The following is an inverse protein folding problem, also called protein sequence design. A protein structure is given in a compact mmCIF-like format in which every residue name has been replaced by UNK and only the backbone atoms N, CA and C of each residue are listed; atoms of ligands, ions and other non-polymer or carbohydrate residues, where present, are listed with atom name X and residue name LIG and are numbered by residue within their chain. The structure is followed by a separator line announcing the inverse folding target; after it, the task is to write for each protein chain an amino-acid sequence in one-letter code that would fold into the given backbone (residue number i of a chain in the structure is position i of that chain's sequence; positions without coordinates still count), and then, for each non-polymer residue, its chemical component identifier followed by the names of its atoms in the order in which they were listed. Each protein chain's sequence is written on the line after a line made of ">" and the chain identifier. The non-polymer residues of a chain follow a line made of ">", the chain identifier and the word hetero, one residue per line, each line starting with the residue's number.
data_IF_102731226031
#
_entry.id   IF_102731226031
#
_cell.length_a   1.000
_cell.length_b   1.000
_cell.length_c   1.000
_cell.angle_alpha   90.00
_cell.angle_beta   90.00
_cell.angle_gamma   90.00
#
_symmetry.space_group_name_H-M   'P 1'
#
loop_
_entity.id
_entity.type
_entity.pdbx_description
1 polymer ?
#
# COMPACT_ATOMS: atom_id res chain seq x y z
N UNK A 1 -9.00 5.01 -18.96
CA UNK A 1 -7.65 3.91 -19.44
C UNK A 1 -7.08 5.45 -20.63
N UNK A 2 -5.40 5.53 -20.51
CA UNK A 2 -4.91 6.38 -21.61
C UNK A 2 -4.81 5.38 -22.84
N UNK A 3 -5.04 5.74 -24.00
CA UNK A 3 -5.16 5.06 -24.98
C UNK A 3 -3.53 4.30 -25.55
N UNK A 4 -2.55 5.16 -24.88
CA UNK A 4 -1.20 4.78 -25.12
C UNK A 4 -0.37 4.21 -24.61
N UNK A 5 -1.07 3.68 -23.35
CA UNK A 5 -0.78 2.56 -22.65
C UNK A 5 -0.86 1.16 -22.75
N UNK A 6 0.06 -0.02 -23.62
CA UNK A 6 0.14 -1.19 -23.90
C UNK A 6 -0.48 -2.13 -22.94
N UNK A 7 -1.41 -3.06 -23.34
CA UNK A 7 -2.38 -3.88 -22.71
C UNK A 7 -0.90 -5.42 -21.88
N UNK A 8 -0.12 -4.92 -22.81
CA UNK A 8 1.17 -6.11 -22.35
C UNK A 8 2.29 -5.23 -21.53
N UNK A 9 2.21 -4.52 -20.53
CA UNK A 9 2.62 -3.43 -20.29
C UNK A 9 3.31 -4.17 -18.45
N UNK A 10 4.56 -4.78 -18.27
CA UNK A 10 5.11 -5.40 -17.65
C UNK A 10 4.43 -5.20 -15.64
N UNK A 11 3.76 -5.75 -14.91
CA UNK A 11 3.56 -5.23 -14.10
C UNK A 11 4.74 -4.76 -12.95
N UNK A 12 4.47 -3.82 -12.78
CA UNK A 12 5.81 -2.96 -11.82
C UNK A 12 5.38 -3.31 -10.55
N UNK A 13 6.25 -4.33 -10.33
CA UNK A 13 7.01 -4.67 -8.60
C UNK A 13 7.82 -3.78 -8.18
N UNK A 14 7.69 -3.58 -7.13
CA UNK A 14 8.75 -2.40 -6.43
C UNK A 14 8.92 -3.00 -5.12
N UNK A 15 9.93 -3.81 -4.65
CA UNK A 15 9.89 -3.57 -3.32
C UNK A 15 10.65 -2.43 -2.52
N UNK A 16 9.98 -1.55 -1.59
CA UNK A 16 10.45 -0.69 -0.85
C UNK A 16 10.49 -1.17 0.76
N UNK A 17 12.06 -1.29 0.79
CA UNK A 17 12.89 -1.90 1.75
C UNK A 17 12.65 -0.77 3.19
N UNK A 18 12.63 -0.62 4.66
CA UNK A 18 12.19 0.09 5.48
C UNK A 18 12.77 1.35 4.97
N UNK A 19 11.84 2.43 4.85
CA UNK A 19 12.17 3.62 4.68
C UNK A 19 11.51 5.12 5.64
N UNK A 20 12.42 5.33 5.98
CA UNK A 20 12.27 6.17 7.82
C UNK A 20 13.76 6.55 8.29
N UNK A 21 13.69 7.12 9.90
CA UNK A 21 14.54 7.22 10.70
C UNK A 21 14.62 5.75 11.53
N UNK A 22 15.76 5.25 11.77
CA UNK A 22 15.78 3.78 12.57
C UNK A 22 15.25 3.60 13.94
N UNK A 23 14.64 4.76 14.39
CA UNK A 23 13.81 4.14 15.68
C UNK A 23 12.22 4.36 15.30
N UNK A 24 11.74 4.53 14.27
CA UNK A 24 10.63 4.58 13.88
C UNK A 24 9.62 3.02 14.09
N UNK A 25 8.64 3.37 14.26
CA UNK A 25 7.65 1.90 14.09
C UNK A 25 7.59 1.47 12.35
N UNK A 26 7.72 0.52 12.17
CA UNK A 26 7.62 -0.47 10.84
C UNK A 26 6.65 -0.45 10.52
N UNK A 27 5.67 -0.01 9.49
CA UNK A 27 4.67 -0.33 8.86
C UNK A 27 4.50 -1.04 7.54
N UNK A 28 3.48 -1.75 7.73
CA UNK A 28 3.38 -2.63 6.02
C UNK A 28 1.75 -2.01 5.96
N UNK A 29 1.84 -2.04 4.87
CA UNK A 29 0.31 -1.56 4.25
C UNK A 29 -0.22 -2.66 2.85
N UNK A 30 -1.32 -3.24 3.42
CA UNK A 30 -1.89 -3.84 2.14
C UNK A 30 -3.05 -3.27 1.81
N UNK A 31 -3.36 -2.92 0.40
CA UNK A 31 -4.24 -2.09 -0.35
C UNK A 31 -4.98 -3.28 -1.10
N UNK A 32 -6.22 -2.91 -0.69
CA UNK A 32 -7.73 -3.67 -1.79
C UNK A 32 -8.60 -2.66 -2.40
N UNK A 33 -8.92 -2.96 -3.13
CA UNK A 33 -9.87 -2.18 -3.64
C UNK A 33 -9.45 -1.87 -5.05
N UNK A 34 -9.71 -0.32 -5.80
CA UNK A 34 -9.41 0.27 -6.91
C UNK A 34 -8.19 0.94 -6.86
N UNK A 35 -7.76 1.62 -7.33
CA UNK A 35 -6.79 2.91 -7.55
C UNK A 35 -6.70 3.65 -7.22
N UNK A 36 -8.13 4.28 -6.50
CA UNK A 36 -7.75 5.51 -5.50
C UNK A 36 -7.52 4.86 -4.35
N UNK A 37 -7.43 3.91 -3.62
CA UNK A 37 -6.98 3.16 -2.49
C UNK A 37 -5.24 3.35 -2.76
N UNK A 38 -4.79 2.93 -4.03
CA UNK A 38 -3.50 2.79 -4.03
C UNK A 38 -2.82 4.42 -4.19
N UNK A 39 -3.80 4.92 -4.60
CA UNK A 39 -3.13 6.88 -4.50
C UNK A 39 -3.27 7.23 -3.43
N UNK A 40 -4.63 7.17 -2.04
CA UNK A 40 -4.85 7.24 -0.96
C UNK A 40 -3.77 6.47 -0.04
N UNK A 41 -3.14 5.22 0.06
CA UNK A 41 -2.00 4.71 0.79
C UNK A 41 -0.84 4.79 0.36
N UNK A 42 0.02 5.89 -0.82
CA UNK A 42 0.76 6.05 -1.18
C UNK A 42 1.01 7.64 -0.01
N UNK A 43 0.15 8.26 -0.15
CA UNK A 43 -0.28 9.52 0.55
C UNK A 43 -0.16 9.43 1.85
N UNK A 44 -0.76 8.77 2.72
CA UNK A 44 -0.80 8.08 3.87
C UNK A 44 0.55 7.72 4.37
N UNK A 45 1.39 6.90 3.50
CA UNK A 45 2.63 6.28 4.27
C UNK A 45 3.47 7.39 3.91
N UNK A 46 3.51 8.19 2.83
CA UNK A 46 4.38 10.08 3.11
C UNK A 46 4.24 10.59 4.47
N UNK A 47 2.83 10.25 4.69
CA UNK A 47 2.48 11.16 5.70
C UNK A 47 2.91 10.41 7.02
N UNK A 48 3.41 9.23 7.21
CA UNK A 48 3.47 8.48 8.32
C UNK A 48 4.88 8.34 8.52
N UNK A 49 5.99 8.50 6.94
CA UNK A 49 7.23 8.46 7.07
C UNK A 49 7.72 10.03 7.47
N UNK A 50 7.06 11.24 7.25
CA UNK A 50 6.97 12.37 7.74
C UNK A 50 7.35 12.51 9.03
N UNK A 51 6.55 11.60 9.43
CA UNK A 51 6.04 11.43 11.06
C UNK A 51 7.12 10.44 12.23
N UNK A 52 7.80 10.35 11.34
CA UNK A 52 8.87 9.40 12.02
C UNK A 52 8.37 7.72 11.74
N UNK A 53 7.70 7.34 11.39
CA UNK A 53 7.33 5.48 10.36
C UNK A 53 8.43 5.59 9.65
N UNK A 54 8.62 3.86 9.65
CA UNK A 54 10.02 3.21 8.26
C UNK A 54 8.57 2.38 7.84
N UNK A 55 8.19 2.27 6.40
CA UNK A 55 7.89 1.97 5.74
C UNK A 55 8.43 -0.14 5.18
N UNK A 56 7.76 -0.67 5.62
CA UNK A 56 7.81 -2.37 5.12
C UNK A 56 7.86 -2.62 3.84
N UNK A 57 8.98 -3.24 3.24
CA UNK A 57 8.21 -3.97 1.95
C UNK A 57 7.09 -5.23 2.12
N UNK A 58 7.82 -5.67 3.74
CA UNK A 58 7.38 -7.15 3.72
C UNK A 58 6.24 -6.95 5.02
N UNK A 59 5.30 -7.33 5.21
CA UNK A 59 3.95 -7.82 6.23
C UNK A 59 4.71 -8.37 7.58
N UNK A 60 5.84 -9.47 7.07
CA UNK A 60 6.49 -9.63 8.20
C UNK A 60 7.39 -9.12 8.79
N UNK A 61 7.24 -9.00 10.06
CA UNK A 61 8.49 -8.36 10.78
C UNK A 61 8.17 -6.59 10.77
N UNK A 62 6.96 -6.64 10.06
CA UNK A 62 6.69 -5.48 10.52
C UNK A 62 6.02 -4.73 11.94
N UNK A 63 6.09 -3.70 12.80
CA UNK A 63 5.54 -3.31 13.97
C UNK A 63 3.84 -3.04 14.04
N UNK A 64 3.23 -2.69 12.93
CA UNK A 64 2.18 -2.62 13.18
C UNK A 64 2.09 -2.97 10.81
N UNK A 65 0.89 -3.47 11.15
CA UNK A 65 -0.11 -3.47 9.66
C UNK A 65 -1.27 -2.38 9.79
N UNK A 66 -1.44 -1.94 8.34
CA UNK A 66 -2.49 -0.91 7.59
C UNK A 66 -2.96 -1.89 6.56
N UNK A 67 -4.20 -2.10 7.00
CA UNK A 67 -5.37 -2.34 5.59
C UNK A 67 -6.04 -1.44 5.12
N UNK A 68 -5.83 -0.55 3.85
CA UNK A 68 -6.52 0.13 3.29
C UNK A 68 -7.74 -0.50 2.08
N UNK A 69 -8.87 -0.26 2.88
CA UNK A 69 -9.77 -1.26 2.00
C UNK A 69 -10.99 -0.21 1.47
N UNK A 70 -11.92 -0.28 0.53
CA UNK A 70 -12.82 0.43 -0.21
C UNK A 70 -14.30 -0.37 0.31
N UNK A 71 -15.12 0.86 1.17
CA UNK A 71 -16.30 0.13 1.77
C UNK A 71 -17.55 -0.04 0.93
N UNK A 72 -17.40 0.06 -0.35
CA UNK A 72 -18.61 0.68 -0.99
C UNK A 72 -18.61 -0.28 -2.41
N UNK A 73 -17.97 -1.24 -2.59
CA UNK A 73 -18.04 -2.27 -3.70
C UNK A 73 -18.42 -3.26 -3.20
N UNK A 74 -19.43 -4.33 -3.01
CA UNK A 74 -19.62 -5.58 -2.98
C UNK A 74 -18.53 -6.48 -3.16
N UNK A 75 -18.00 -6.41 -4.61
CA UNK A 75 -16.29 -7.03 -4.50
C UNK A 75 -15.08 -6.40 -3.36
N UNK A 76 -15.05 -5.49 -2.68
CA UNK A 76 -14.31 -5.43 -2.03
C UNK A 76 -14.33 -5.95 -0.96
N UNK A 77 -15.51 -6.67 -0.31
CA UNK A 77 -15.90 -7.77 0.88
C UNK A 77 -15.39 -9.13 0.50
N UNK A 78 -15.90 -9.53 -0.54
CA UNK A 78 -15.41 -10.95 -0.94
C UNK A 78 -13.95 -10.96 -1.27
N UNK A 79 -12.99 -10.54 -1.35
CA UNK A 79 -11.12 -10.50 -0.94
C UNK A 79 -10.91 -9.94 0.07
N UNK A 80 -11.72 -9.50 1.08
CA UNK A 80 -11.26 -9.02 2.55
C UNK A 80 -11.54 -10.51 3.43
N UNK A 81 -12.29 -11.66 2.96
CA UNK A 81 -12.75 -12.34 4.20
C UNK A 81 -12.40 -14.11 3.81
N UNK A 82 -11.26 -13.46 2.56
CA UNK A 82 -10.76 -14.73 2.29
C UNK A 82 -8.71 -14.58 2.21
#
# INVERSE_FOLDING_TARGET
>A
VRPEVSRDAPEVSVSLGPIGPEHGPKVGLITLGCDKNTVDSEKILATLVVNGARVSSEIEGSDVVMVNTCGFIRSAKEQSLE
#
